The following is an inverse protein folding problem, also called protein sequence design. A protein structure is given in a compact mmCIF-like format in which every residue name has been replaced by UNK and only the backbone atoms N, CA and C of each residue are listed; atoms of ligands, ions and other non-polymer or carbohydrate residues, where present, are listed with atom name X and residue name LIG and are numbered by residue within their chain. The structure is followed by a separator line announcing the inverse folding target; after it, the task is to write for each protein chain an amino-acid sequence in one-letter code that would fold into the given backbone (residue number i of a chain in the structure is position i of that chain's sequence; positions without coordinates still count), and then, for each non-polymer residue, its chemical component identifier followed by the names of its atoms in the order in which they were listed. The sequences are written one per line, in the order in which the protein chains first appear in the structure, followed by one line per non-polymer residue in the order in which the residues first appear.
data_IF_551786071319
#
_entry.id   IF_551786071319
#
_cell.length_a   1.000
_cell.length_b   1.000
_cell.length_c   1.000
_cell.angle_alpha   90.00
_cell.angle_beta   90.00
_cell.angle_gamma   90.00
#
_symmetry.space_group_name_H-M   'P 1'
#
loop_
_entity.id
_entity.type
_entity.pdbx_description
1 polymer ?
#
# COMPACT_ATOMS: atom_id res chain seq x y z
N UNK A 1 27.42 8.09 -10.17
CA UNK A 1 27.58 8.62 -8.29
C UNK A 1 26.92 9.17 -8.06
N UNK A 2 25.46 9.78 -7.15
CA UNK A 2 25.28 11.16 -7.42
C UNK A 2 26.74 11.78 -6.52
N UNK A 3 27.30 12.57 -6.86
CA UNK A 3 28.41 13.79 -6.11
C UNK A 3 27.34 14.98 -5.13
N UNK A 4 28.07 14.71 -4.24
CA UNK A 4 27.78 15.30 -2.98
C UNK A 4 28.24 16.83 -3.57
N UNK A 5 26.50 17.47 -3.51
CA UNK A 5 26.50 19.53 -3.61
C UNK A 5 27.21 19.65 -2.68
N UNK A 6 27.76 21.14 -2.85
CA UNK A 6 28.32 21.42 -1.43
C UNK A 6 27.05 22.29 -0.85
N UNK A 7 27.34 22.09 0.45
CA UNK A 7 25.91 22.31 1.38
C UNK A 7 25.99 23.79 1.80
N UNK A 8 24.38 24.03 1.62
CA UNK A 8 24.12 25.76 1.50
C UNK A 8 25.11 26.41 2.55
N UNK A 9 25.14 26.05 3.30
CA UNK A 9 26.30 27.00 4.73
C UNK A 9 27.43 27.52 3.99
N UNK A 10 27.87 27.06 3.21
CA UNK A 10 29.39 27.49 2.48
C UNK A 10 29.06 28.76 2.34
N UNK A 11 27.69 28.97 1.27
CA UNK A 11 27.47 30.42 1.14
C UNK A 11 26.53 31.42 1.86
N UNK A 12 26.37 31.27 2.77
CA UNK A 12 25.60 31.81 3.73
C UNK A 12 27.13 31.79 5.03
N UNK A 13 27.74 32.08 5.35
CA UNK A 13 29.00 32.69 5.65
C UNK A 13 29.34 33.94 5.66
N UNK A 14 29.64 34.21 6.80
CA UNK A 14 29.19 35.86 6.54
C UNK A 14 28.15 36.60 7.03
N UNK A 15 26.44 35.76 6.47
CA UNK A 15 25.81 36.35 7.01
C UNK A 15 25.19 36.70 7.84
N UNK A 16 24.26 37.56 8.47
CA UNK A 16 23.97 37.66 9.77
C UNK A 16 23.37 36.43 10.52
N UNK A 17 22.21 36.03 9.78
CA UNK A 17 21.62 34.81 10.06
C UNK A 17 21.46 33.57 9.59
N UNK A 18 22.35 33.24 8.76
CA UNK A 18 22.43 32.35 7.77
C UNK A 18 21.13 31.70 6.89
N UNK A 19 20.49 32.66 6.18
CA UNK A 19 19.13 32.58 5.59
C UNK A 19 17.78 31.95 6.36
N UNK A 20 17.95 32.12 7.97
CA UNK A 20 16.72 32.20 8.87
C UNK A 20 15.84 33.05 8.55
N UNK A 21 16.19 34.39 8.31
CA UNK A 21 15.76 35.05 8.93
C UNK A 21 15.61 36.39 9.60
N UNK A 22 14.84 37.01 10.34
CA UNK A 22 15.25 37.21 11.79
C UNK A 22 16.06 36.14 13.00
N UNK A 23 17.09 37.01 14.11
CA UNK A 23 17.69 36.56 14.97
C UNK A 23 16.87 35.92 15.87
N UNK A 24 15.37 36.56 15.91
CA UNK A 24 14.45 35.42 16.84
C UNK A 24 14.09 34.48 16.46
N UNK A 25 14.32 33.78 14.73
CA UNK A 25 13.59 33.22 14.09
C UNK A 25 14.72 31.76 14.58
N UNK A 26 14.41 30.33 14.17
CA UNK A 26 15.35 29.01 14.25
C UNK A 26 15.40 28.90 15.73
N UNK A 27 14.81 28.82 16.51
CA UNK A 27 15.41 28.81 18.28
C UNK A 27 14.96 27.05 18.18
N UNK A 28 14.56 26.85 19.00
CA UNK A 28 13.75 25.56 19.27
C UNK A 28 12.59 25.12 18.97
N UNK A 29 11.74 24.15 20.13
CA UNK A 29 10.66 23.82 19.67
C UNK A 29 9.50 24.50 19.49
N UNK A 30 9.28 25.53 20.56
CA UNK A 30 8.88 26.70 20.58
C UNK A 30 8.47 27.26 19.35
N UNK A 31 9.71 27.89 18.55
CA UNK A 31 9.32 28.64 17.39
C UNK A 31 8.82 27.55 16.40
N UNK A 32 8.84 25.94 16.39
CA UNK A 32 8.30 25.22 15.86
C UNK A 32 6.96 24.44 16.30
N UNK A 33 6.14 25.60 17.67
CA UNK A 33 5.02 24.97 17.86
C UNK A 33 4.81 23.92 18.49
N UNK A 34 6.21 23.31 19.20
CA UNK A 34 5.72 22.10 19.74
C UNK A 34 6.80 20.93 18.77
N UNK A 35 7.27 19.92 19.61
CA UNK A 35 7.68 18.91 19.22
C UNK A 35 6.98 18.03 18.17
N UNK A 36 7.24 17.32 16.90
CA UNK A 36 6.38 16.41 16.34
C UNK A 36 4.88 16.73 16.30
N UNK A 37 4.15 15.89 16.46
CA UNK A 37 2.95 16.22 16.46
C UNK A 37 2.03 17.19 17.38
N UNK A 38 2.74 17.62 18.79
CA UNK A 38 2.24 18.68 19.01
C UNK A 38 1.40 19.80 18.41
N UNK A 39 0.23 20.17 19.02
CA UNK A 39 -0.75 21.09 19.14
C UNK A 39 -1.37 21.05 17.56
N UNK A 40 -1.37 19.80 17.11
CA UNK A 40 -2.51 19.24 15.57
C UNK A 40 -3.92 19.55 16.21
N UNK A 41 -4.12 19.22 17.90
CA UNK A 41 -5.58 19.33 17.63
C UNK A 41 -5.91 20.54 18.62
N UNK A 42 -5.07 21.70 18.37
CA UNK A 42 -4.76 23.38 19.19
C UNK A 42 -4.54 24.07 18.08
N UNK A 43 -3.23 24.52 18.55
CA UNK A 43 -2.96 26.07 17.34
C UNK A 43 -2.43 25.66 15.94
N UNK A 44 -2.50 24.20 15.95
CA UNK A 44 -2.03 23.74 14.63
C UNK A 44 -3.54 22.91 13.47
N UNK A 45 -4.14 23.20 14.42
CA UNK A 45 -6.21 22.93 13.45
C UNK A 45 -6.44 22.69 12.43
N UNK A 46 -6.10 24.35 12.38
CA UNK A 46 -5.87 24.72 10.92
C UNK A 46 -5.19 24.07 9.63
N UNK A 47 -4.06 23.84 10.12
CA UNK A 47 -3.48 22.29 9.17
C UNK A 47 -3.57 21.06 9.19
N UNK A 48 -4.79 20.94 10.28
CA UNK A 48 -5.30 19.30 10.28
C UNK A 48 -6.26 19.31 9.53
N UNK A 49 -7.03 20.24 9.77
CA UNK A 49 -8.27 20.43 8.71
C UNK A 49 -8.10 20.65 6.97
N UNK A 50 -7.00 21.36 6.39
CA UNK A 50 -6.19 21.23 5.55
C UNK A 50 -5.87 19.79 5.17
N UNK A 51 -5.04 19.61 5.36
CA UNK A 51 -4.14 18.16 5.14
C UNK A 51 -4.02 16.80 5.42
N UNK A 52 -5.03 16.55 6.62
CA UNK A 52 -5.00 15.50 7.58
C UNK A 52 -6.34 15.43 8.08
N UNK A 53 -7.36 15.57 7.38
CA UNK A 53 -8.85 15.77 8.23
C UNK A 53 -9.31 14.84 9.09
N UNK A 54 -8.59 13.21 8.40
CA UNK A 54 -9.27 12.22 9.20
C UNK A 54 -8.53 11.89 10.38
N UNK A 55 -7.19 12.63 10.63
CA UNK A 55 -6.32 12.50 11.59
C UNK A 55 -6.71 11.92 12.83
N UNK A 56 -7.89 12.48 12.96
CA UNK A 56 -8.55 11.69 14.66
C UNK A 56 -10.05 11.64 14.02
N UNK A 57 -10.30 10.89 15.35
CA UNK A 57 -11.51 9.64 15.26
C UNK A 57 -11.05 8.46 15.03
N UNK A 58 -12.44 7.88 15.09
CA UNK A 58 -12.05 5.99 15.05
C UNK A 58 -13.34 6.18 13.73
N UNK A 59 -12.95 5.66 13.00
CA UNK A 59 -13.92 4.85 12.30
C UNK A 59 -14.24 3.37 12.36
N UNK A 60 -15.09 2.49 12.50
CA UNK A 60 -15.77 1.41 12.11
C UNK A 60 -15.31 0.64 13.24
N UNK A 61 -15.50 -1.02 12.96
CA UNK A 61 -15.40 -1.29 14.20
C UNK A 61 -14.22 -2.65 13.79
N UNK A 62 -13.58 -2.60 14.71
CA UNK A 62 -12.23 -3.63 14.22
C UNK A 62 -12.59 -4.99 14.50
N UNK A 63 -12.90 -5.70 13.20
CA UNK A 63 -12.46 -7.50 13.05
C UNK A 63 -11.47 -8.36 13.07
N UNK A 64 -11.88 -8.83 14.52
CA UNK A 64 -11.03 -10.20 14.63
C UNK A 64 -11.11 -11.08 13.47
N UNK A 65 -10.36 -10.58 12.30
CA UNK A 65 -10.90 -11.76 10.81
C UNK A 65 -9.43 -12.03 10.17
N UNK A 66 -9.11 -13.48 10.20
CA UNK A 66 -8.37 -13.96 8.92
C UNK A 66 -8.16 -13.65 7.95
N UNK A 67 -7.26 -12.90 6.76
CA UNK A 67 -7.34 -12.69 5.75
C UNK A 67 -7.37 -14.46 5.13
N UNK A 68 -8.04 -14.53 4.16
CA UNK A 68 -8.17 -15.68 3.45
C UNK A 68 -7.18 -15.27 2.04
N UNK A 69 -6.25 -16.76 1.91
CA UNK A 69 -5.34 -16.53 0.69
C UNK A 69 -6.07 -16.13 -0.42
N UNK A 70 -5.45 -15.35 -1.40
CA UNK A 70 -5.87 -14.93 -2.46
C UNK A 70 -5.04 -14.89 -4.10
N UNK A 71 -5.58 -16.27 -4.88
CA UNK A 71 -4.45 -16.07 -6.17
C UNK A 71 -5.52 -15.74 -7.10
N UNK A 72 -4.99 -15.36 -8.26
CA UNK A 72 -5.48 -15.02 -9.46
C UNK A 72 -5.35 -15.88 -10.96
N UNK A 73 -5.88 -15.96 -11.82
CA UNK A 73 -5.79 -16.62 -12.82
C UNK A 73 -4.11 -16.39 -13.75
N UNK A 74 -3.66 -15.24 -13.23
CA UNK A 74 -2.22 -15.25 -13.84
C UNK A 74 -0.96 -16.12 -13.21
N UNK A 75 -1.44 -16.16 -12.16
CA UNK A 75 -0.87 -16.66 -11.42
C UNK A 75 -0.46 -18.24 -11.69
N UNK A 76 -1.84 -18.84 -11.36
CA UNK A 76 -2.08 -19.70 -12.43
C UNK A 76 -1.85 -20.27 -13.61
N UNK A 77 -1.81 -19.78 -14.73
CA UNK A 77 -1.23 -19.59 -15.69
C UNK A 77 0.32 -19.85 -15.84
N UNK A 78 1.36 -19.02 -14.94
CA UNK A 78 2.15 -19.20 -15.16
C UNK A 78 2.73 -20.55 -14.08
N UNK A 79 1.93 -20.99 -13.19
CA UNK A 79 2.46 -22.54 -12.99
C UNK A 79 1.70 -23.59 -14.25
N UNK A 80 1.01 -23.51 -15.09
CA UNK A 80 0.50 -24.49 -15.64
C UNK A 80 1.99 -24.01 -16.96
N UNK A 81 2.57 -22.81 -17.14
CA UNK A 81 3.66 -22.82 -18.29
C UNK A 81 5.02 -23.97 -17.44
N UNK A 82 4.87 -23.70 -16.32
CA UNK A 82 5.67 -24.67 -15.72
C UNK A 82 5.65 -26.25 -15.49
N UNK A 83 4.68 -26.56 -16.16
CA UNK A 83 4.07 -28.01 -15.60
C UNK A 83 3.19 -28.52 -15.17
N UNK A 84 3.06 -27.94 -14.35
CA UNK A 84 1.76 -28.15 -12.93
C UNK A 84 0.50 -27.76 -13.56
N UNK A 85 -0.01 -28.63 -14.06
CA UNK A 85 -1.53 -28.52 -14.83
C UNK A 85 -3.00 -29.17 -13.57
N UNK A 86 -2.52 -28.92 -12.19
CA UNK A 86 -3.39 -29.46 -10.94
C UNK A 86 -2.65 -28.56 -9.72
N UNK A 87 -4.02 -27.73 -9.79
CA UNK A 87 -3.27 -26.61 -8.73
C UNK A 87 -4.46 -26.82 -7.60
N UNK A 88 -3.66 -27.57 -6.35
CA UNK A 88 -4.81 -27.33 -5.21
C UNK A 88 -4.69 -25.77 -4.49
N UNK A 89 -5.29 -24.63 -4.08
CA UNK A 89 -5.68 -23.71 -3.69
C UNK A 89 -6.68 -23.65 -2.19
N UNK A 90 -5.55 -23.53 -1.01
CA UNK A 90 -7.33 -23.35 0.38
C UNK A 90 -6.82 -22.02 0.34
N UNK A 91 -7.64 -21.52 -0.53
CA UNK A 91 -8.07 -19.45 -0.76
C UNK A 91 -9.17 -19.17 -1.42
N UNK A 92 -9.28 -17.76 -1.77
CA UNK A 92 -10.17 -17.40 -2.88
C UNK A 92 -9.38 -16.96 -4.27
N UNK A 93 -10.11 -18.12 -5.22
CA UNK A 93 -9.57 -17.74 -6.81
C UNK A 93 -10.42 -15.98 -7.03
N UNK A 94 -9.39 -15.38 -7.83
CA UNK A 94 -10.06 -13.90 -8.50
C UNK A 94 -9.58 -14.14 -10.18
N UNK A 95 -10.58 -13.54 -10.86
CA UNK A 95 -10.76 -13.05 -12.37
C UNK A 95 -9.21 -12.58 -12.86
N UNK A 96 -8.85 -11.93 -12.61
CA UNK A 96 -7.49 -11.12 -12.73
C UNK A 96 -6.51 -11.79 -13.62
N UNK A 97 -6.60 -11.86 -14.87
CA UNK A 97 -5.58 -12.31 -15.83
C UNK A 97 -6.23 -13.40 -17.13
N UNK A 98 -5.59 -13.90 -17.64
CA UNK A 98 -6.02 -14.76 -18.73
C UNK A 98 -5.60 -16.22 -18.53
N UNK A 99 -6.26 -17.01 -18.87
CA UNK A 99 -5.76 -18.73 -18.62
C UNK A 99 -5.79 -19.19 -20.04
N UNK A 100 -4.27 -19.80 -20.37
CA UNK A 100 -4.62 -19.96 -21.98
C UNK A 100 -4.02 -21.41 -22.06
N UNK A 101 -4.16 -21.97 -20.94
CA UNK A 101 -4.46 -23.67 -21.09
C UNK A 101 -5.43 -24.17 -20.13
N UNK A 102 -5.50 -25.50 -20.29
CA UNK A 102 -6.75 -26.20 -19.69
C UNK A 102 -6.06 -26.64 -18.03
N UNK A 103 -6.58 -26.10 -16.97
CA UNK A 103 -6.40 -26.45 -15.81
C UNK A 103 -6.89 -27.08 -14.69
N UNK A 104 -6.55 -27.66 -14.22
CA UNK A 104 -7.66 -28.28 -13.45
C UNK A 104 -7.52 -27.79 -11.63
N UNK A 105 -8.13 -27.16 -11.37
CA UNK A 105 -7.80 -26.29 -10.20
C UNK A 105 -9.10 -26.25 -9.04
N UNK A 106 -8.99 -26.38 -8.05
CA UNK A 106 -9.29 -27.33 -6.42
C UNK A 106 -9.28 -25.79 -5.81
N UNK A 107 -10.51 -25.13 -4.92
CA UNK A 107 -10.02 -24.48 -4.30
C UNK A 107 -11.23 -23.85 -3.39
N UNK A 108 -10.91 -23.22 -2.30
CA UNK A 108 -12.45 -22.71 -1.30
C UNK A 108 -13.22 -22.39 -1.60
N UNK A 109 -12.89 -21.12 -3.06
CA UNK A 109 -14.25 -20.19 -2.97
C UNK A 109 -13.67 -19.87 -4.53
N UNK A 110 -14.15 -19.37 -5.67
CA UNK A 110 -14.25 -18.52 -6.61
C UNK A 110 -14.77 -17.25 -7.26
N UNK A 111 -14.13 -16.57 -8.00
CA UNK A 111 -15.50 -15.23 -8.31
C UNK A 111 -16.04 -15.46 -9.78
N UNK A 112 -17.00 -15.47 -9.74
CA UNK A 112 -17.63 -15.69 -10.81
C UNK A 112 -16.95 -15.42 -12.51
N UNK A 113 -16.38 -14.32 -12.33
CA UNK A 113 -15.56 -13.55 -13.70
C UNK A 113 -14.27 -15.26 -13.93
N UNK A 114 -13.63 -15.39 -12.77
CA UNK A 114 -12.26 -16.58 -12.81
C UNK A 114 -13.51 -17.97 -13.10
N UNK A 115 -14.79 -18.25 -13.35
CA UNK A 115 -15.15 -19.44 -13.01
C UNK A 115 -15.32 -19.74 -14.90
N UNK A 116 -16.30 -18.61 -15.31
CA UNK A 116 -16.66 -18.33 -17.02
C UNK A 116 -15.01 -18.55 -17.79
N UNK A 117 -13.47 -17.66 -17.22
CA UNK A 117 -12.49 -17.85 -17.90
C UNK A 117 -11.85 -19.32 -18.03
N UNK A 118 -11.86 -19.93 -16.77
CA UNK A 118 -11.34 -21.42 -16.60
C UNK A 118 -12.24 -22.45 -17.64
N UNK A 119 -13.87 -21.81 -17.47
CA UNK A 119 -14.53 -23.14 -18.82
C UNK A 119 -14.17 -22.38 -20.12
N UNK A 120 -14.43 -21.66 -20.64
CA UNK A 120 -13.56 -20.80 -21.14
C UNK A 120 -12.21 -21.51 -21.81
N UNK A 121 -11.39 -21.93 -21.20
CA UNK A 121 -10.26 -22.32 -21.54
C UNK A 121 -10.50 -23.85 -21.75
N UNK A 122 -11.29 -24.31 -21.22
CA UNK A 122 -11.23 -25.55 -21.38
C UNK A 122 -11.35 -26.31 -20.18
N UNK A 123 -10.26 -25.57 -18.76
CA UNK A 123 -10.08 -25.93 -17.44
C UNK A 123 -11.54 -26.66 -16.39
N UNK A 124 -10.78 -27.45 -15.49
CA UNK A 124 -12.22 -27.34 -14.69
C UNK A 124 -11.91 -26.95 -13.11
N UNK A 125 -13.02 -26.87 -12.48
CA UNK A 125 -12.83 -26.40 -11.28
C UNK A 125 -13.86 -27.20 -10.59
N UNK A 126 -13.10 -27.39 -8.88
CA UNK A 126 -13.70 -28.29 -7.91
C UNK A 126 -13.56 -27.52 -6.73
N UNK A 127 -14.56 -27.71 -5.84
CA UNK A 127 -14.60 -27.07 -4.15
C UNK A 127 -13.85 -28.49 -3.60
N UNK A 128 -12.64 -27.18 -2.89
CA UNK A 128 -12.19 -28.65 -2.18
C UNK A 128 -12.92 -28.05 -0.54
N UNK A 129 -13.85 -28.94 0.46
CA UNK A 129 -14.10 -29.35 1.63
C UNK A 129 -13.28 -28.94 2.87
#
# INVERSE_FOLDING_TARGET
MPERKDRKIKKYRGTRSCGTGNTKNKRGSGCRGGVGNAGLHKHKWSWVTKNDPNRYGREGLKRKGHRLKVMNLYQIDSLAEKGEKKVEFKGKILGTGKIRSPVEVKALSWSARAEEKITEAGGKISKIE
#
